data_IF_207706560567
#
_entry.id   IF_207706560567
#
_cell.length_a   1.000
_cell.length_b   1.000
_cell.length_c   1.000
_cell.angle_alpha   90.00
_cell.angle_beta   90.00
_cell.angle_gamma   90.00
#
_symmetry.space_group_name_H-M   'P 1'
#
loop_
_entity.id
_entity.type
_entity.pdbx_description
1 polymer ?
#
# COMPACT_ATOMS: atom_id res chain seq x y z
N UNK A 1 -39.22 58.35 -4.75
CA UNK A 1 -38.98 57.12 -4.07
C UNK A 1 -38.31 55.86 -5.32
N UNK A 2 -38.94 55.71 -6.48
CA UNK A 2 -37.88 54.57 -7.67
C UNK A 2 -36.97 54.34 -7.86
N UNK A 3 -36.08 56.24 -7.44
CA UNK A 3 -34.49 55.60 -7.60
C UNK A 3 -33.19 55.56 -6.74
N UNK A 4 -34.51 55.99 -5.49
CA UNK A 4 -33.41 55.46 -4.19
C UNK A 4 -33.71 53.96 -3.85
N UNK A 5 -34.87 53.52 -4.18
CA UNK A 5 -35.03 51.77 -4.03
C UNK A 5 -33.94 51.27 -5.12
N UNK A 6 -33.81 51.37 -6.25
CA UNK A 6 -33.11 51.20 -7.23
C UNK A 6 -31.61 51.30 -6.98
N UNK A 7 -31.17 52.42 -6.18
CA UNK A 7 -29.76 52.71 -5.35
C UNK A 7 -29.29 51.65 -4.24
N UNK A 8 -30.60 51.34 -3.76
CA UNK A 8 -30.69 50.45 -2.39
C UNK A 8 -30.34 48.88 -3.03
N UNK A 9 -31.13 48.76 -4.21
CA UNK A 9 -31.07 47.20 -5.00
C UNK A 9 -29.19 47.12 -5.35
N UNK A 10 -28.68 47.98 -6.12
CA UNK A 10 -27.23 48.43 -6.51
C UNK A 10 -26.25 47.66 -5.72
N UNK A 11 -26.62 48.77 -4.51
CA UNK A 11 -25.25 48.49 -3.20
C UNK A 11 -25.88 46.84 -2.32
N UNK A 12 -26.70 46.29 -2.86
CA UNK A 12 -27.13 44.85 -1.98
C UNK A 12 -26.59 44.15 -2.83
N UNK A 13 -26.86 44.41 -4.27
CA UNK A 13 -25.96 43.43 -5.45
C UNK A 13 -24.79 43.50 -5.54
N UNK A 14 -24.01 44.98 -5.24
CA UNK A 14 -22.06 44.55 -4.84
C UNK A 14 -21.77 43.91 -3.57
N UNK A 15 -22.30 44.12 -2.55
CA UNK A 15 -22.29 43.75 -1.34
C UNK A 15 -22.27 42.39 -1.44
N UNK A 16 -23.59 41.51 -2.01
CA UNK A 16 -23.28 40.36 -2.39
C UNK A 16 -22.44 39.68 -3.38
N UNK A 17 -22.25 40.39 -3.95
CA UNK A 17 -21.14 40.12 -5.28
C UNK A 17 -19.43 40.10 -4.54
N UNK A 18 -19.06 40.92 -3.70
CA UNK A 18 -18.34 41.35 -2.94
C UNK A 18 -18.05 40.23 -1.46
N UNK A 19 -19.09 39.52 -1.11
CA UNK A 19 -18.93 38.44 -0.18
C UNK A 19 -18.92 37.13 -0.53
N UNK A 20 -19.54 37.29 -2.14
CA UNK A 20 -18.90 35.71 -2.92
C UNK A 20 -17.33 35.60 -3.17
N UNK A 21 -16.75 37.01 -3.28
CA UNK A 21 -15.81 37.25 -3.87
C UNK A 21 -14.70 37.10 -2.95
N UNK A 22 -15.21 37.03 -1.51
CA UNK A 22 -14.35 36.83 -0.33
C UNK A 22 -14.39 35.41 0.27
N UNK A 23 -15.17 34.66 -0.69
CA UNK A 23 -15.12 33.17 0.41
C UNK A 23 -14.92 32.00 -0.67
N UNK A 24 -13.98 32.42 -1.91
CA UNK A 24 -12.85 31.76 -2.54
C UNK A 24 -11.55 31.94 -2.62
N UNK A 25 -10.75 32.70 -1.63
CA UNK A 25 -9.47 32.47 -1.85
C UNK A 25 -9.18 31.62 -0.75
N UNK A 26 -9.07 30.11 -1.46
CA UNK A 26 -7.76 29.41 -0.62
C UNK A 26 -6.62 30.16 -0.01
N UNK A 27 -6.61 30.66 1.04
CA UNK A 27 -5.25 31.04 1.52
C UNK A 27 -4.49 30.29 1.36
N UNK A 28 -2.96 30.34 0.34
CA UNK A 28 -1.90 29.51 0.57
C UNK A 28 -1.42 29.03 1.80
N UNK A 29 -1.12 28.08 2.06
CA UNK A 29 -0.01 27.99 3.36
C UNK A 29 1.33 28.93 3.72
N UNK A 30 1.55 29.63 4.91
CA UNK A 30 2.18 30.24 4.91
C UNK A 30 3.46 29.25 4.99
N UNK A 31 4.81 30.12 5.28
CA UNK A 31 6.29 28.55 5.12
C UNK A 31 6.04 28.35 6.55
N UNK A 32 5.74 28.94 7.45
CA UNK A 32 5.43 28.21 8.81
C UNK A 32 4.72 26.99 8.98
N UNK A 33 3.51 26.69 8.48
CA UNK A 33 2.35 26.24 8.14
C UNK A 33 3.53 24.51 7.58
N UNK A 34 3.69 25.01 6.34
CA UNK A 34 4.38 23.95 5.41
C UNK A 34 5.54 23.21 6.50
N UNK A 35 6.44 23.94 6.97
CA UNK A 35 7.16 23.66 7.92
C UNK A 35 6.55 22.75 8.59
N UNK A 36 5.74 22.95 9.48
CA UNK A 36 4.91 21.92 10.51
C UNK A 36 4.51 20.61 9.89
N UNK A 37 4.11 20.62 8.92
CA UNK A 37 3.60 19.92 8.28
C UNK A 37 4.17 18.63 8.03
N UNK A 38 5.75 19.15 7.43
CA UNK A 38 6.98 18.37 6.88
C UNK A 38 7.55 18.31 8.28
N UNK A 39 7.22 18.49 9.49
CA UNK A 39 8.36 18.31 11.08
C UNK A 39 7.07 16.90 11.65
N UNK A 40 5.48 17.24 10.85
CA UNK A 40 4.71 15.93 11.02
C UNK A 40 5.09 14.72 11.01
N UNK A 41 5.07 15.19 9.16
CA UNK A 41 5.82 13.51 8.09
C UNK A 41 7.07 13.51 8.98
N UNK A 42 7.83 14.28 9.13
CA UNK A 42 9.01 13.65 9.72
C UNK A 42 9.49 12.89 10.68
N UNK A 43 8.49 13.27 11.92
CA UNK A 43 8.56 12.62 13.15
C UNK A 43 7.77 11.39 13.34
N UNK A 44 6.45 11.40 12.31
CA UNK A 44 6.03 10.01 12.33
C UNK A 44 6.81 9.17 11.28
N UNK A 45 7.61 9.39 10.40
CA UNK A 45 8.44 8.23 9.86
C UNK A 45 9.45 7.72 10.51
N UNK A 46 10.47 8.97 11.60
CA UNK A 46 10.92 8.57 12.19
C UNK A 46 10.97 7.81 13.29
N UNK A 47 9.74 7.87 13.84
CA UNK A 47 8.96 6.96 15.22
C UNK A 47 8.29 5.61 14.47
N UNK A 48 7.44 5.63 13.37
CA UNK A 48 6.52 4.75 13.32
C UNK A 48 7.46 4.25 11.42
N UNK A 49 7.95 4.42 10.96
CA UNK A 49 7.88 3.77 9.81
C UNK A 49 8.98 2.57 10.31
N UNK A 50 8.97 1.40 9.51
CA UNK A 50 8.92 0.08 9.75
C UNK A 50 10.71 0.09 8.64
N UNK A 51 10.90 0.33 7.60
CA UNK A 51 12.09 0.21 6.48
C UNK A 51 13.08 0.69 6.39
N UNK A 52 13.17 2.02 7.43
CA UNK A 52 14.45 2.92 7.59
C UNK A 52 15.62 2.49 6.74
N UNK A 53 15.90 1.53 7.34
CA UNK A 53 16.77 0.33 7.30
C UNK A 53 17.47 0.09 6.41
N UNK A 54 15.94 -1.09 5.70
CA UNK A 54 15.63 -1.29 4.47
C UNK A 54 16.55 -0.34 3.08
N UNK A 55 15.87 1.12 3.16
CA UNK A 55 15.64 1.43 2.56
C UNK A 55 17.23 2.39 2.41
N UNK A 56 18.00 2.37 3.78
CA UNK A 56 19.03 2.83 3.71
C UNK A 56 20.64 1.37 2.51
N UNK A 57 19.99 0.50 2.93
CA UNK A 57 20.66 -1.04 3.06
C UNK A 57 20.88 -0.67 1.37
N UNK A 58 19.38 -0.70 0.52
CA UNK A 58 18.86 -1.14 -0.56
C UNK A 58 19.06 0.04 -1.63
N UNK A 59 18.69 1.14 -1.29
CA UNK A 59 19.13 2.53 -2.40
C UNK A 59 20.09 3.43 -1.51
N UNK A 60 20.66 2.90 -0.84
CA UNK A 60 21.79 4.24 -0.26
C UNK A 60 21.75 5.04 0.61
N UNK A 61 19.85 5.24 0.31
CA UNK A 61 18.92 6.72 1.28
C UNK A 61 19.33 6.74 2.56
N UNK A 62 19.90 7.36 3.44
CA UNK A 62 19.60 7.79 5.01
C UNK A 62 18.56 8.88 5.08
N UNK A 63 16.81 8.16 5.10
CA UNK A 63 16.33 9.23 5.12
C UNK A 63 16.32 10.71 5.95
N UNK A 64 16.84 9.88 6.95
CA UNK A 64 16.53 10.58 8.40
C UNK A 64 17.76 11.72 8.35
N UNK A 65 19.34 11.41 8.00
CA UNK A 65 20.31 12.21 7.68
C UNK A 65 19.69 13.32 6.76
N UNK A 66 18.51 12.84 5.83
CA UNK A 66 18.56 14.24 5.08
C UNK A 66 17.56 15.23 5.33
N UNK A 67 17.40 15.43 6.67
CA UNK A 67 16.25 16.55 7.70
C UNK A 67 16.66 17.90 6.51
N UNK A 68 17.92 17.89 7.01
CA UNK A 68 18.32 19.82 6.35
C UNK A 68 18.13 19.80 5.06
N UNK A 69 18.34 19.02 4.38
CA UNK A 69 17.92 18.89 2.99
C UNK A 69 16.52 19.48 2.24
N UNK A 70 15.62 18.53 3.06
CA UNK A 70 14.52 18.08 2.54
C UNK A 70 13.04 19.34 3.18
N UNK A 71 13.67 20.20 4.49
CA UNK A 71 13.54 21.10 5.18
C UNK A 71 13.61 22.27 3.83
N UNK A 72 14.54 22.27 3.77
CA UNK A 72 15.08 23.64 2.71
C UNK A 72 14.39 23.70 1.25
N UNK A 73 13.95 21.66 0.95
CA UNK A 73 13.02 22.29 0.06
C UNK A 73 11.52 22.48 -0.19
N UNK A 74 10.94 22.58 1.18
CA UNK A 74 10.16 22.43 1.92
C UNK A 74 9.84 23.95 1.74
N UNK A 75 10.52 25.14 2.61
CA UNK A 75 10.30 25.96 2.88
C UNK A 75 11.08 27.32 1.51
N UNK A 76 11.15 26.54 0.47
CA UNK A 76 11.62 27.36 -0.98
C UNK A 76 10.38 26.99 -1.71
N UNK A 77 9.74 26.61 -1.28
CA UNK A 77 8.43 25.97 -2.27
C UNK A 77 7.85 27.51 -2.22
N UNK A 78 7.57 28.01 -3.47
CA UNK A 78 6.80 29.28 -3.63
C UNK A 78 4.87 29.48 -3.19
N UNK A 79 4.57 27.92 -3.48
CA UNK A 79 2.89 28.22 -3.52
C UNK A 79 2.52 26.75 -2.97
N UNK A 80 1.48 26.12 -2.70
CA UNK A 80 0.98 24.95 -2.76
C UNK A 80 0.86 23.64 -3.67
N UNK A 81 1.00 24.47 -4.83
CA UNK A 81 1.17 23.18 -5.64
C UNK A 81 2.84 22.56 -5.64
N UNK A 82 3.59 23.31 -5.92
CA UNK A 82 5.05 23.31 -5.20
C UNK A 82 5.33 22.47 -3.83
N UNK A 83 4.69 22.77 -2.85
CA UNK A 83 4.63 22.27 -1.48
C UNK A 83 4.02 20.93 -1.47
N UNK A 84 3.11 20.10 -2.38
CA UNK A 84 2.19 19.18 -2.35
C UNK A 84 3.84 18.35 -3.51
N UNK A 85 4.49 19.02 -4.36
CA UNK A 85 5.12 18.43 -5.40
C UNK A 85 6.53 17.62 -4.54
N UNK A 86 7.15 18.63 -3.52
CA UNK A 86 7.78 18.22 -2.91
C UNK A 86 8.17 17.40 -1.66
N UNK A 87 6.61 17.62 -1.09
CA UNK A 87 6.27 16.65 -0.13
C UNK A 87 6.12 15.19 -0.88
N UNK A 88 5.85 15.13 -1.85
CA UNK A 88 5.45 13.65 -2.51
C UNK A 88 6.59 13.28 -2.97
N UNK A 89 7.78 13.93 -3.60
CA UNK A 89 9.32 13.75 -4.06
C UNK A 89 9.80 12.74 -2.55
N UNK A 90 9.79 13.88 -1.07
CA UNK A 90 10.15 13.41 0.14
C UNK A 90 10.18 12.51 0.42
N UNK A 91 8.76 11.80 0.31
CA UNK A 91 7.56 11.03 0.38
C UNK A 91 8.88 9.32 -0.48
N UNK A 92 8.52 9.88 -1.73
CA UNK A 92 9.09 8.82 -2.23
C UNK A 92 10.88 8.44 -2.33
N UNK A 93 11.18 9.31 -1.88
CA UNK A 93 12.88 8.62 -1.47
C UNK A 93 12.64 7.69 -0.18
N UNK A 94 11.62 7.06 0.60
CA UNK A 94 11.62 6.01 1.02
C UNK A 94 11.54 4.41 0.41
N UNK A 95 11.05 5.08 -1.28
CA UNK A 95 11.15 3.55 -1.83
C UNK A 95 10.06 2.32 -1.34
N UNK A 96 9.26 2.92 -1.08
CA UNK A 96 8.08 2.07 -0.41
C UNK A 96 6.86 2.13 -0.86
N UNK A 97 6.38 1.29 -1.79
CA UNK A 97 4.44 1.91 -2.38
C UNK A 97 3.49 1.50 -1.82
N UNK A 98 3.69 1.15 -0.31
CA UNK A 98 2.66 1.58 0.70
C UNK A 98 2.51 2.97 1.48
N UNK A 99 4.01 3.64 0.88
CA UNK A 99 3.81 5.17 1.77
C UNK A 99 3.95 6.40 0.87
N UNK A 100 2.91 6.48 0.70
CA UNK A 100 2.93 7.84 -0.42
C UNK A 100 2.26 9.17 0.06
N UNK A 101 2.53 10.48 -0.09
CA UNK A 101 1.58 11.47 0.04
C UNK A 101 0.32 11.07 -1.16
N UNK A 102 -1.01 11.14 -0.67
CA UNK A 102 -2.17 11.40 -1.51
C UNK A 102 -2.17 12.88 -2.02
N UNK A 103 -2.01 12.60 -3.24
CA UNK A 103 -1.47 13.82 -3.84
C UNK A 103 -2.34 14.46 -4.81
N UNK A 104 -3.19 13.57 -5.07
CA UNK A 104 -4.90 13.93 -6.15
C UNK A 104 -5.88 13.31 -5.33
N UNK A 105 -6.57 13.74 -6.21
CA UNK A 105 -8.42 13.39 -5.80
C UNK A 105 -8.84 12.05 -6.08
N UNK A 106 -8.43 11.61 -7.19
CA UNK A 106 -8.90 10.38 -7.45
C UNK A 106 -8.21 9.16 -6.20
N UNK A 107 -7.32 8.89 -5.95
CA UNK A 107 -6.34 8.46 -4.51
C UNK A 107 -7.08 8.57 -3.35
N UNK A 108 -7.32 9.79 -3.29
CA UNK A 108 -8.30 10.07 -2.24
C UNK A 108 -9.57 9.61 -1.99
N UNK A 109 -10.04 9.79 -2.98
CA UNK A 109 -11.83 9.28 -2.92
C UNK A 109 -11.70 7.78 -2.61
N UNK A 110 -10.48 6.80 -3.18
CA UNK A 110 -10.46 5.59 -3.36
C UNK A 110 -10.27 4.80 -1.67
N UNK A 111 -9.32 5.46 -1.02
CA UNK A 111 -9.20 5.36 0.36
C UNK A 111 -9.98 5.83 1.26
N UNK A 112 -10.64 7.29 0.68
CA UNK A 112 -11.91 7.34 1.66
C UNK A 112 -12.98 6.40 1.65
N UNK A 113 -13.33 5.99 0.69
CA UNK A 113 -14.10 4.77 0.07
C UNK A 113 -13.77 3.09 1.14
N UNK A 114 -12.35 3.09 0.68
CA UNK A 114 -11.61 1.94 1.75
C UNK A 114 -11.69 1.98 3.26
N UNK A 115 -11.92 2.94 4.01
CA UNK A 115 -11.83 2.92 5.27
C UNK A 115 -13.20 3.61 5.56
N UNK A 116 -14.01 3.94 5.04
CA UNK A 116 -15.63 4.88 5.27
C UNK A 116 -16.29 3.77 6.47
N UNK A 117 -16.37 2.58 6.47
CA UNK A 117 -16.91 1.66 7.25
C UNK A 117 -16.13 0.94 8.16
N UNK A 118 -14.94 1.64 8.80
CA UNK A 118 -14.43 1.51 9.81
C UNK A 118 -14.42 2.32 11.14
N UNK A 119 -14.89 3.75 10.76
CA UNK A 119 -14.50 4.81 11.75
C UNK A 119 -12.59 5.15 12.44
N UNK A 120 -12.07 4.51 11.04
CA UNK A 120 -10.82 4.60 11.67
C UNK A 120 -10.20 5.90 11.76
N UNK A 121 -10.47 6.54 10.92
CA UNK A 121 -9.97 7.95 10.32
C UNK A 121 -11.28 8.99 10.22
N UNK A 122 -11.76 9.35 11.79
CA UNK A 122 -12.71 10.49 11.02
C UNK A 122 -12.14 11.93 10.19
N UNK A 123 -11.23 11.94 10.57
CA UNK A 123 -10.30 13.16 9.80
C UNK A 123 -10.56 13.02 7.95
N UNK A 124 -11.28 11.79 7.55
CA UNK A 124 -11.28 11.89 5.70
C UNK A 124 -12.50 12.35 6.02
N UNK A 125 -13.24 12.96 6.34
CA UNK A 125 -14.66 13.56 6.61
C UNK A 125 -14.46 15.29 6.88
N UNK A 126 -13.56 15.08 7.46
CA UNK A 126 -12.88 16.86 7.94
C UNK A 126 -13.17 17.40 6.70
N UNK A 127 -13.79 18.86 6.43
CA UNK A 127 -14.25 19.88 5.81
C UNK A 127 -12.72 20.46 5.42
N UNK A 128 -11.63 20.83 6.16
CA UNK A 128 -10.33 21.48 5.36
C UNK A 128 -9.71 19.93 4.78
N UNK A 129 -9.63 18.47 4.87
CA UNK A 129 -9.44 17.84 4.15
C UNK A 129 -9.88 17.89 2.67
N UNK A 130 -11.41 17.50 2.94
CA UNK A 130 -12.19 17.79 1.77
C UNK A 130 -12.02 18.95 0.77
N UNK A 131 -11.83 20.22 1.44
CA UNK A 131 -11.71 21.29 0.26
C UNK A 131 -10.19 21.46 -0.14
N UNK A 132 -8.98 20.59 0.41
CA UNK A 132 -7.74 20.58 -0.22
C UNK A 132 -8.10 19.76 -1.11
N UNK A 133 -8.76 18.20 -1.73
CA UNK A 133 -9.01 17.19 -2.35
C UNK A 133 -9.35 17.93 -3.24
N UNK A 134 -10.99 19.23 -2.95
CA UNK A 134 -11.22 19.32 -4.33
C UNK A 134 -10.23 20.67 -4.58
N UNK A 135 -9.39 21.02 -4.58
CA UNK A 135 -8.76 22.24 -4.66
C UNK A 135 -7.44 21.34 -5.48
N UNK A 136 -6.93 20.88 -5.15
CA UNK A 136 -6.24 19.98 -6.18
C UNK A 136 -6.62 19.82 -7.75
N UNK A 137 -5.48 20.22 -8.57
CA UNK A 137 -6.01 19.91 -9.90
C UNK A 137 -5.30 18.79 -10.39
N UNK A 138 -6.27 18.36 -11.53
CA UNK A 138 -5.85 16.88 -11.75
C UNK A 138 -5.07 17.18 -12.59
N UNK A 139 -3.91 16.07 -11.90
CA UNK A 139 -2.97 16.12 -12.47
C UNK A 139 -2.88 15.07 -14.17
N UNK A 140 -2.72 15.73 -15.23
CA UNK A 140 -2.76 14.96 -16.30
C UNK A 140 -2.09 14.19 -16.46
N UNK A 141 -1.80 12.79 -15.75
CA UNK A 141 -1.07 11.84 -16.29
C UNK A 141 -1.34 11.34 -17.52
N UNK A 142 -0.70 11.37 -18.53
CA UNK A 142 -1.18 10.95 -19.65
C UNK A 142 -0.68 8.88 -19.93
N UNK A 143 -1.54 9.03 -19.13
CA UNK A 143 -1.29 7.60 -18.48
C UNK A 143 -2.75 6.73 -19.64
N UNK A 144 -2.66 6.92 -20.63
CA UNK A 144 -3.90 6.95 -21.59
C UNK A 144 -2.84 5.50 -22.32
N UNK A 145 -1.63 4.83 -22.21
CA UNK A 145 -1.09 3.65 -23.00
C UNK A 145 -0.52 3.14 -22.08
N UNK A 146 -0.41 1.90 -21.63
CA UNK A 146 -0.25 0.53 -21.06
C UNK A 146 -1.06 0.17 -20.09
N UNK A 147 -2.26 0.51 -20.23
CA UNK A 147 -3.25 -0.45 -19.48
C UNK A 147 -4.18 -1.06 -20.64
N UNK A 148 -2.98 -2.11 -21.71
CA UNK A 148 -3.94 -3.10 -21.90
C UNK A 148 -4.34 -3.86 -20.51
N UNK A 149 -5.63 -4.22 -20.08
CA UNK A 149 -6.08 -4.95 -18.92
C UNK A 149 -4.90 -6.19 -19.39
N UNK A 150 -4.12 -6.44 -18.57
CA UNK A 150 -3.52 -7.97 -18.39
C UNK A 150 -4.57 -8.75 -17.95
N UNK A 151 -4.69 -9.72 -18.96
CA UNK A 151 -6.12 -10.23 -18.23
C UNK A 151 -5.29 -11.85 -17.28
N UNK A 152 -5.89 -12.61 -16.68
CA UNK A 152 -5.97 -14.44 -16.25
C UNK A 152 -5.53 -14.71 -17.53
N UNK A 153 -4.31 -15.40 -17.73
CA UNK A 153 -4.37 -16.05 -18.65
C UNK A 153 -4.01 -17.59 -18.07
N UNK A 154 -4.38 -18.67 -19.15
CA UNK A 154 -4.34 -20.21 -18.99
C UNK A 154 -4.37 -21.01 -19.98
N UNK A 155 -2.54 -21.27 -20.70
CA UNK A 155 -2.38 -22.09 -21.78
C UNK A 155 -1.64 -23.15 -21.58
N UNK A 156 -1.35 -23.75 -22.18
CA UNK A 156 0.17 -24.86 -22.52
C UNK A 156 0.67 -23.93 -23.31
N UNK A 157 2.20 -23.45 -23.03
CA UNK A 157 3.48 -22.79 -23.50
C UNK A 157 4.28 -23.83 -24.14
N UNK A 158 3.76 -25.57 -24.09
CA UNK A 158 4.62 -26.74 -24.43
C UNK A 158 3.39 -27.80 -24.23
N UNK A 159 2.56 -27.90 -25.01
CA UNK A 159 1.49 -28.70 -24.99
C UNK A 159 1.92 -30.23 -24.92
N UNK A 160 0.81 -30.53 -23.74
CA UNK A 160 0.27 -31.74 -23.11
C UNK A 160 1.72 -31.41 -21.97
N UNK A 161 2.46 -31.04 -22.12
CA UNK A 161 3.75 -30.86 -21.13
C UNK A 161 4.06 -29.91 -20.41
N UNK A 162 3.62 -28.59 -20.11
CA UNK A 162 4.37 -27.24 -19.37
C UNK A 162 2.89 -26.43 -19.56
N UNK A 163 2.30 -26.52 -18.54
CA UNK A 163 1.35 -25.43 -18.14
C UNK A 163 1.99 -24.14 -17.82
N UNK A 164 0.63 -22.83 -17.96
CA UNK A 164 0.93 -21.76 -17.57
C UNK A 164 -0.50 -21.05 -17.38
N UNK A 165 0.67 -20.58 -16.06
CA UNK A 165 -1.08 -19.66 -15.84
C UNK A 165 -0.22 -18.06 -15.35
N UNK A 166 -0.57 -17.04 -15.76
CA UNK A 166 -0.58 -15.79 -16.21
C UNK A 166 -1.32 -14.76 -15.03
N UNK A 167 -1.36 -14.32 -13.32
CA UNK A 167 -1.95 -13.57 -12.78
C UNK A 167 -1.74 -12.06 -12.81
N UNK A 168 -1.81 -11.37 -13.45
CA UNK A 168 -1.52 -9.85 -13.36
C UNK A 168 -1.97 -9.15 -12.27
N UNK A 169 -2.70 -9.41 -11.41
CA UNK A 169 -3.18 -8.40 -10.42
C UNK A 169 -3.73 -9.81 -9.03
N UNK A 170 -3.37 -9.50 -7.87
CA UNK A 170 -3.97 -10.46 -6.84
C UNK A 170 -5.51 -10.07 -6.50
N UNK A 171 -6.28 -9.58 -7.70
CA UNK A 171 -7.26 -9.40 -7.98
C UNK A 171 -8.48 -10.07 -9.45
N UNK A 172 -9.91 -10.29 -9.35
CA UNK A 172 -10.18 -10.64 -10.42
C UNK A 172 -9.74 -9.76 -11.20
N UNK A 173 -10.01 -9.48 -12.67
CA UNK A 173 -9.82 -8.96 -13.92
C UNK A 173 -10.98 -8.68 -14.29
N UNK A 174 -12.15 -10.04 -14.49
CA UNK A 174 -13.23 -10.32 -15.31
C UNK A 174 -14.55 -10.07 -14.24
N UNK A 175 -14.37 -10.64 -13.33
CA UNK A 175 -15.59 -10.59 -12.67
C UNK A 175 -15.18 -10.49 -11.08
N UNK A 176 -15.87 -11.99 -10.46
CA UNK A 176 -15.32 -12.33 -9.12
C UNK A 176 -14.36 -13.29 -8.82
N UNK A 177 -13.93 -13.36 -7.56
CA UNK A 177 -12.95 -14.52 -7.45
C UNK A 177 -12.90 -15.39 -7.50
N UNK A 178 -14.41 -16.24 -7.56
CA UNK A 178 -15.15 -17.35 -7.33
C UNK A 178 -14.87 -17.73 -9.53
N UNK A 179 -15.34 -16.89 -10.06
CA UNK A 179 -14.88 -16.90 -11.52
C UNK A 179 -13.64 -17.31 -11.80
N UNK A 180 -12.60 -16.59 -11.48
CA UNK A 180 -11.25 -16.71 -11.38
C UNK A 180 -10.46 -18.35 -11.06
N UNK A 181 -11.24 -18.43 -9.79
CA UNK A 181 -10.71 -20.05 -9.23
C UNK A 181 -11.48 -20.48 -10.09
N UNK A 182 -12.84 -21.02 -10.68
CA UNK A 182 -13.58 -22.07 -11.16
C UNK A 182 -12.49 -21.99 -12.44
N UNK A 183 -12.50 -21.18 -13.67
CA UNK A 183 -11.59 -20.96 -14.92
C UNK A 183 -9.15 -21.49 -14.30
N UNK A 184 -9.71 -21.51 -13.09
CA UNK A 184 -8.00 -21.81 -12.72
C UNK A 184 -8.19 -23.34 -12.07
N UNK A 185 -9.23 -23.98 -11.61
CA UNK A 185 -9.69 -25.04 -11.35
C UNK A 185 -9.66 -26.35 -12.30
N UNK A 186 -10.84 -25.96 -13.08
CA UNK A 186 -10.91 -26.22 -14.68
C UNK A 186 -9.32 -26.21 -15.48
N UNK A 187 -9.05 -25.61 -15.40
CA UNK A 187 -7.77 -25.43 -16.27
C UNK A 187 -6.59 -26.79 -15.54
N UNK A 188 -6.63 -26.52 -14.17
CA UNK A 188 -5.86 -27.57 -13.08
C UNK A 188 -6.01 -29.06 -13.28
N UNK A 189 -7.22 -29.27 -13.67
CA UNK A 189 -7.89 -30.61 -13.96
C UNK A 189 -7.18 -31.44 -14.82
N UNK A 190 -7.35 -30.23 -16.13
CA UNK A 190 -6.12 -30.43 -17.46
C UNK A 190 -5.09 -31.31 -17.60
N UNK A 191 -4.19 -30.75 -16.29
CA UNK A 191 -2.71 -30.69 -16.18
C UNK A 191 -2.55 -32.55 -15.52
N UNK A 192 -3.29 -32.96 -15.44
CA UNK A 192 -2.51 -34.32 -14.56
C UNK A 192 -1.55 -35.14 -15.09
N UNK A 193 -1.26 -35.13 -16.70
CA UNK A 193 0.03 -35.90 -17.02
C UNK A 193 0.95 -34.94 -17.33
N UNK A 194 0.74 -32.81 -17.26
CA UNK A 194 2.02 -32.71 -17.13
C UNK A 194 3.05 -32.73 -16.14
N UNK A 195 4.33 -32.56 -16.80
CA UNK A 195 5.45 -32.46 -16.44
C UNK A 195 6.08 -31.03 -15.07
N UNK A 196 5.32 -30.60 -15.82
CA UNK A 196 5.46 -28.39 -15.36
C UNK A 196 4.41 -27.76 -15.26
N UNK A 197 3.99 -26.85 -14.07
CA UNK A 197 2.99 -25.49 -14.22
C UNK A 197 4.45 -24.57 -13.81
N UNK A 198 4.34 -23.45 -14.82
CA UNK A 198 4.78 -22.10 -14.54
C UNK A 198 3.18 -21.26 -14.21
N UNK A 199 3.39 -20.35 -12.96
CA UNK A 199 2.81 -19.38 -12.21
C UNK A 199 3.75 -18.18 -12.40
N UNK A 200 3.69 -17.25 -13.33
CA UNK A 200 3.86 -16.12 -13.62
C UNK A 200 3.44 -14.78 -12.63
N UNK A 201 3.94 -14.13 -12.22
CA UNK A 201 3.00 -12.81 -11.27
C UNK A 201 4.06 -11.80 -11.98
N UNK A 202 5.12 -11.84 -12.74
CA UNK A 202 6.03 -10.41 -12.95
C UNK A 202 4.95 -9.77 -13.13
N UNK A 203 5.38 -7.96 -12.79
CA UNK A 203 4.64 -6.88 -12.95
C UNK A 203 3.42 -6.84 -12.06
N UNK A 204 3.70 -8.30 -11.46
CA UNK A 204 1.83 -8.12 -10.71
C UNK A 204 2.63 -7.04 -8.76
N UNK A 205 1.73 -6.33 -8.93
CA UNK A 205 1.93 -5.14 -7.78
C UNK A 205 1.01 -5.47 -6.39
N UNK A 206 0.63 -6.60 -6.25
CA UNK A 206 -0.22 -7.15 -5.68
C UNK A 206 -1.67 -7.15 -5.37
N UNK A 207 -2.41 -7.10 -3.94
CA UNK A 207 -3.84 -6.98 -4.13
C UNK A 207 -4.52 -7.86 -2.84
N UNK A 208 -5.31 -8.60 -3.08
CA UNK A 208 -6.03 -9.37 -1.77
C UNK A 208 -5.48 -10.73 -1.61
N UNK A 209 -5.09 -11.00 -0.20
CA UNK A 209 -4.38 -12.24 0.11
C UNK A 209 -5.37 -12.96 0.18
N UNK A 210 -6.54 -13.03 -0.16
CA UNK A 210 -7.55 -14.54 -0.26
C UNK A 210 -7.71 -14.86 -1.99
N UNK A 211 -7.11 -13.67 -2.70
CA UNK A 211 -6.70 -13.96 -3.67
C UNK A 211 -6.21 -15.43 -4.70
N UNK A 212 -4.76 -14.76 -3.82
CA UNK A 212 -3.51 -16.07 -4.01
C UNK A 212 -3.99 -17.30 -3.68
N UNK A 213 -4.37 -16.80 -1.73
CA UNK A 213 -4.66 -18.33 -1.14
C UNK A 213 -5.78 -18.98 -2.18
N UNK A 214 -6.56 -18.30 -2.65
CA UNK A 214 -7.72 -19.28 -3.21
C UNK A 214 -7.05 -19.96 -4.79
N UNK A 215 -6.34 -19.34 -5.25
CA UNK A 215 -5.34 -20.34 -6.60
C UNK A 215 -4.73 -20.88 -5.87
N UNK A 216 -3.96 -21.04 -4.88
CA UNK A 216 -3.54 -21.91 -4.31
C UNK A 216 -4.20 -23.30 -3.27
N UNK A 217 -5.21 -22.98 -3.18
CA UNK A 217 -6.29 -24.24 -2.79
C UNK A 217 -6.26 -24.74 -4.04
N UNK A 218 -6.40 -24.45 -5.02
CA UNK A 218 -6.42 -25.42 -6.41
C UNK A 218 -5.27 -26.52 -6.55
N UNK A 219 -3.89 -26.08 -5.99
CA UNK A 219 -2.72 -26.53 -6.49
C UNK A 219 -1.93 -27.18 -5.11
N UNK A 220 -2.99 -27.31 -4.21
CA UNK A 220 -2.35 -27.83 -2.75
C UNK A 220 -3.35 -29.35 -2.77
N UNK A 221 -2.68 -30.17 -2.18
CA UNK A 221 -3.52 -31.74 -1.76
C UNK A 221 -4.07 -31.53 -0.35
N UNK A 222 -3.32 -31.29 0.30
CA UNK A 222 -2.90 -30.97 2.01
C UNK A 222 -3.35 -29.43 2.83
N UNK A 223 -3.97 -29.14 3.62
CA UNK A 223 -4.02 -28.08 4.65
C UNK A 223 -2.89 -27.68 4.87
N UNK A 224 -2.43 -26.44 4.21
CA UNK A 224 -1.43 -25.05 4.62
C UNK A 224 -1.11 -24.65 5.71
N UNK A 225 -0.73 -24.48 6.73
CA UNK A 225 -0.63 -23.62 7.86
C UNK A 225 0.42 -22.84 6.98
N UNK A 226 0.31 -21.11 7.49
CA UNK A 226 1.44 -20.71 7.15
C UNK A 226 1.14 -19.42 8.52
N UNK A 227 2.28 -19.39 9.11
CA UNK A 227 2.76 -18.22 10.46
C UNK A 227 3.56 -17.70 10.02
N UNK A 228 3.43 -16.24 11.05
CA UNK A 228 5.01 -15.79 11.09
C UNK A 228 4.62 -14.30 12.11
N UNK A 229 5.44 -13.33 11.82
CA UNK A 229 5.10 -12.37 12.93
C UNK A 229 5.10 -10.96 12.07
N UNK A 230 4.52 -9.96 12.71
CA UNK A 230 4.12 -8.61 12.39
C UNK A 230 5.37 -7.84 13.68
N UNK A 231 5.63 -7.17 12.80
CA UNK A 231 6.42 -6.51 14.05
C UNK A 231 6.41 -4.58 13.81
N UNK A 232 6.27 -4.38 14.91
CA UNK A 232 5.47 -2.56 15.47
C UNK A 232 6.75 -1.68 15.59
N UNK A 233 7.05 -0.56 15.32
CA UNK A 233 7.59 0.99 15.67
C UNK A 233 6.28 1.31 16.80
N UNK A 234 5.80 0.79 18.25
CA UNK A 234 4.82 1.19 18.48
C UNK A 234 4.82 2.35 19.60
N UNK A 235 5.87 2.96 19.80
CA UNK A 235 6.60 3.93 20.00
C UNK A 235 5.83 5.28 19.67
N UNK A 236 5.20 5.19 18.36
CA UNK A 236 4.52 6.06 17.66
C UNK A 236 3.61 6.35 17.83
N UNK A 237 2.56 7.38 18.48
CA UNK A 237 1.49 7.60 18.77
C UNK A 237 0.68 7.48 17.27
N UNK A 238 0.76 7.66 16.59
CA UNK A 238 0.27 7.02 14.87
C UNK A 238 -0.09 5.55 14.98
N UNK A 239 1.11 5.11 15.17
CA UNK A 239 1.22 3.44 15.29
C UNK A 239 0.52 2.54 16.72
N UNK A 240 0.33 3.63 17.26
CA UNK A 240 -0.24 3.16 18.70
C UNK A 240 -1.88 2.91 18.57
N UNK A 241 -2.38 4.40 18.43
CA UNK A 241 -3.67 4.68 17.40
C UNK A 241 -3.86 3.74 16.67
N UNK A 242 -3.42 3.41 15.82
CA UNK A 242 -3.46 1.79 14.56
C UNK A 242 -4.12 0.87 15.05
N UNK A 243 -2.88 0.18 16.39
CA UNK A 243 -2.86 -0.96 16.55
C UNK A 243 -4.16 -1.01 17.79
N UNK A 244 -4.65 -0.28 18.56
CA UNK A 244 -5.76 -0.07 19.14
C UNK A 244 -6.59 -0.13 18.16
N UNK A 245 -6.85 0.71 17.81
CA UNK A 245 -8.42 0.94 16.70
C UNK A 245 -8.52 -1.05 16.07
N UNK A 246 -7.68 -1.43 15.52
CA UNK A 246 -7.28 -3.18 15.25
C UNK A 246 -7.66 -3.53 15.53
N UNK A 247 -7.73 -3.77 17.04
CA UNK A 247 -7.69 -4.86 18.38
C UNK A 247 -6.44 -5.75 18.36
N UNK A 248 -5.39 -4.95 17.58
CA UNK A 248 -4.20 -5.86 17.47
C UNK A 248 -3.62 -6.41 18.64
N UNK A 249 -3.40 -7.79 18.49
CA UNK A 249 -2.43 -8.22 19.68
C UNK A 249 -1.52 -8.44 19.76
N UNK A 250 -0.77 -7.26 20.45
CA UNK A 250 1.02 -6.92 20.75
C UNK A 250 1.31 -7.88 21.79
N UNK A 251 2.51 -8.30 21.77
CA UNK A 251 3.18 -8.84 22.39
C UNK A 251 4.49 -7.60 22.56
N UNK A 252 5.86 -7.69 23.73
CA UNK A 252 6.99 -6.90 23.73
C UNK A 252 7.59 -7.42 22.66
N UNK A 253 8.57 -6.34 22.17
CA UNK A 253 9.61 -7.29 21.06
C UNK A 253 10.59 -8.69 21.75
N UNK A 254 10.97 -8.12 22.96
CA UNK A 254 11.37 -8.99 23.78
C UNK A 254 11.17 -10.13 23.90
N UNK A 255 10.19 -10.71 23.43
CA UNK A 255 9.46 -12.14 23.64
C UNK A 255 9.62 -12.58 22.27
N UNK A 256 9.67 -11.88 21.62
CA UNK A 256 10.00 -12.98 19.97
C UNK A 256 10.93 -13.61 20.25
N UNK A 257 10.53 -14.94 19.37
CA UNK A 257 11.54 -16.60 19.53
C UNK A 257 13.05 -15.73 19.05
N UNK A 258 13.81 -16.92 19.87
CA UNK A 258 15.65 -16.65 19.33
C UNK A 258 15.91 -16.69 18.61
N UNK A 259 15.59 -17.77 17.19
CA UNK A 259 16.06 -17.79 16.12
C UNK A 259 15.66 -16.67 15.17
N UNK A 260 14.40 -16.28 15.55
CA UNK A 260 14.02 -15.09 13.93
C UNK A 260 15.04 -13.62 15.31
N UNK A 261 15.35 -13.65 16.22
CA UNK A 261 15.98 -12.57 16.90
C UNK A 261 17.47 -12.41 16.24
N UNK A 262 18.14 -13.70 15.99
CA UNK A 262 19.23 -14.11 15.39
C UNK A 262 19.33 -14.11 14.19
N UNK A 263 18.32 -14.54 13.58
CA UNK A 263 18.01 -14.78 11.97
C UNK A 263 18.22 -13.10 11.71
N UNK A 264 17.03 -12.93 11.88
CA UNK A 264 16.41 -11.62 11.11
C UNK A 264 17.24 -10.39 11.27
N UNK A 265 16.24 -9.12 11.03
CA UNK A 265 17.33 -7.81 10.53
C UNK A 265 17.69 -7.64 11.82
N UNK A 266 19.02 -7.26 11.91
CA UNK A 266 19.47 -6.70 13.18
C UNK A 266 19.65 -5.41 14.18
N UNK A 267 18.44 -4.62 12.83
CA UNK A 267 17.77 -3.48 13.41
C UNK A 267 16.38 -4.14 14.58
N UNK A 268 15.93 -5.19 14.13
CA UNK A 268 14.69 -6.07 14.85
C UNK A 268 14.83 -5.44 16.51
N UNK A 269 15.56 -5.56 17.42
CA UNK A 269 15.46 -5.18 18.87
C UNK A 269 15.75 -3.87 18.76
N UNK A 270 16.42 -3.26 18.28
CA UNK A 270 16.21 -1.62 18.68
C UNK A 270 15.59 -0.98 17.98
N UNK A 271 15.04 -1.53 17.23
CA UNK A 271 13.57 -0.06 16.18
C UNK A 271 12.48 -0.37 16.43
N UNK A 272 12.64 -1.61 17.11
CA UNK A 272 10.85 -2.17 17.18
C UNK A 272 10.67 -2.49 18.51
N UNK A 273 9.53 -2.26 19.10
CA UNK A 273 8.98 -2.68 20.37
C UNK A 273 7.91 -3.68 20.76
N UNK A 274 7.20 -4.12 19.27
CA UNK A 274 6.48 -4.78 19.78
C UNK A 274 5.71 -5.70 18.18
N UNK A 275 5.26 -6.95 18.54
CA UNK A 275 4.82 -7.74 17.36
C UNK A 275 3.65 -8.70 17.95
N UNK A 276 3.22 -8.99 16.71
CA UNK A 276 1.78 -10.12 17.23
C UNK A 276 2.60 -11.26 15.92
N UNK A 277 1.75 -12.20 16.07
CA UNK A 277 1.73 -13.76 15.88
C UNK A 277 0.67 -13.65 14.34
N UNK A 278 0.91 -14.22 13.70
CA UNK A 278 0.28 -14.18 12.35
C UNK A 278 -0.05 -15.70 12.13
N UNK A 279 -1.68 -16.21 11.62
CA UNK A 279 -1.60 -17.35 11.49
C UNK A 279 -2.92 -18.11 10.87
N UNK A 280 -2.62 -18.33 9.40
CA UNK A 280 -3.74 -18.98 8.30
C UNK A 280 -3.36 -19.97 7.81
N UNK A 281 -4.72 -20.90 7.46
CA UNK A 281 -4.84 -21.79 7.03
C UNK A 281 -5.98 -21.71 5.29
N UNK A 282 -4.29 -22.54 4.29
CA UNK A 282 -5.16 -22.66 3.34
C UNK A 282 -5.37 -23.83 3.22
N UNK A 283 -6.69 -24.34 2.46
CA UNK A 283 -7.41 -25.54 2.40
C UNK A 283 -6.70 -25.77 1.56
N UNK A 284 -6.86 -26.99 1.70
CA UNK A 284 -5.91 -28.18 -0.12
C UNK A 284 -7.38 -28.82 -0.53
N UNK A 285 -6.83 -28.91 -1.73
CA UNK A 285 -7.98 -29.68 -2.34
C UNK A 285 -7.36 -31.44 -2.53
N UNK A 286 -7.97 -32.34 -2.00
CA UNK A 286 -7.79 -33.85 -1.61
C UNK A 286 -7.69 -34.37 -3.08
N UNK A 287 -8.75 -34.12 -4.15
CA UNK A 287 -8.81 -34.93 -5.35
C UNK A 287 -7.78 -34.29 -6.60
N UNK A 288 -6.46 -32.93 -6.00
CA UNK A 288 -5.30 -33.07 -6.92
C UNK A 288 -5.24 -34.21 -7.53
N UNK A 289 -5.09 -34.15 -9.09
CA UNK A 289 -4.48 -35.06 -9.76
C UNK A 289 -2.75 -34.23 -10.52
N UNK A 290 -2.54 -32.97 -10.57
CA UNK A 290 -1.33 -32.82 -11.25
C UNK A 290 -0.47 -32.69 -9.76
N UNK A 291 0.40 -33.42 -10.65
CA UNK A 291 2.05 -33.86 -9.82
C UNK A 291 3.48 -33.44 -9.96
N UNK A 292 3.33 -32.45 -11.64
CA UNK A 292 4.26 -31.54 -11.89
C UNK A 292 5.45 -31.00 -11.32
N UNK A 293 6.46 -30.48 -11.58
CA UNK A 293 6.80 -29.12 -10.73
C UNK A 293 6.29 -28.20 -11.12
N UNK A 294 6.46 -27.44 -9.80
CA UNK A 294 5.73 -25.37 -9.78
C UNK A 294 6.92 -24.95 -10.08
N UNK A 295 7.08 -23.81 -11.04
CA UNK A 295 7.71 -22.50 -11.17
C UNK A 295 6.80 -21.22 -10.87
N UNK A 296 7.43 -20.48 -10.04
CA UNK A 296 6.67 -19.03 -9.72
C UNK A 296 8.00 -17.90 -10.32
N UNK A 297 7.54 -17.38 -11.52
CA UNK A 297 8.19 -16.05 -12.40
C UNK A 297 7.97 -14.82 -11.86
N UNK A 298 9.09 -14.34 -10.77
CA UNK A 298 8.89 -13.02 -10.69
C UNK A 298 9.59 -12.07 -10.86
N UNK A 299 9.53 -10.66 -10.69
CA UNK A 299 10.58 -9.62 -10.92
C UNK A 299 10.14 -8.80 -9.76
N UNK A 300 10.73 -7.18 -9.67
CA UNK A 300 10.68 -5.99 -9.12
C UNK A 300 9.69 -5.21 -8.89
N UNK A 301 8.95 -5.58 -9.84
CA UNK A 301 7.39 -5.16 -9.63
C UNK A 301 6.50 -5.82 -8.71
N UNK A 302 6.98 -7.35 -8.22
CA UNK A 302 6.23 -8.42 -7.48
C UNK A 302 6.08 -7.74 -6.21
N UNK A 303 5.22 -7.22 -5.41
CA UNK A 303 4.61 -6.62 -4.29
C UNK A 303 3.58 -6.48 -3.71
N UNK A 304 3.63 -6.90 -2.17
CA UNK A 304 2.39 -6.56 -1.56
C UNK A 304 2.05 -8.10 -0.99
N UNK A 305 0.64 -8.15 -1.37
CA UNK A 305 0.13 -9.53 -1.55
C UNK A 305 1.00 -10.38 -2.17
N UNK A 306 1.20 -10.23 -3.61
CA UNK A 306 1.91 -11.19 -4.38
C UNK A 306 3.42 -11.33 -3.80
N UNK A 307 3.97 -10.36 -3.15
CA UNK A 307 5.00 -10.51 -2.68
C UNK A 307 5.15 -11.77 -1.27
N UNK A 308 3.72 -11.67 -0.44
CA UNK A 308 3.44 -12.61 0.48
C UNK A 308 3.52 -13.99 -0.09
N UNK A 309 2.98 -14.03 -1.12
CA UNK A 309 2.87 -15.28 -2.39
C UNK A 309 4.25 -15.75 -2.50
N UNK A 310 5.07 -15.04 -2.95
CA UNK A 310 6.47 -15.43 -3.11
C UNK A 310 7.20 -15.92 -1.90
N UNK A 311 6.76 -15.43 -0.86
CA UNK A 311 7.74 -15.65 0.27
C UNK A 311 7.13 -16.57 0.89
N UNK A 312 5.70 -16.84 0.68
CA UNK A 312 5.06 -18.21 0.92
C UNK A 312 5.86 -20.06 -0.39
N UNK A 313 5.71 -19.71 -1.02
CA UNK A 313 6.25 -20.74 -2.03
C UNK A 313 7.78 -20.93 -1.69
N UNK A 314 8.77 -19.87 -1.65
CA UNK A 314 10.00 -20.19 -0.84
C UNK A 314 9.87 -20.86 0.30
N UNK A 315 9.18 -20.32 1.23
CA UNK A 315 8.94 -21.23 2.68
C UNK A 315 8.62 -22.36 2.71
N UNK A 316 7.66 -22.86 1.90
CA UNK A 316 7.22 -24.10 2.15
C UNK A 316 7.90 -24.98 1.06
N UNK A 317 8.47 -24.28 0.16
CA UNK A 317 9.43 -24.99 -0.87
C UNK A 317 8.38 -25.72 -1.67
N UNK A 318 7.08 -24.66 -1.77
CA UNK A 318 5.62 -24.93 -2.99
C UNK A 318 6.19 -25.17 -4.39
N UNK A 319 6.65 -23.69 -4.46
CA UNK A 319 7.22 -23.54 -6.46
C UNK A 319 8.78 -23.23 -6.28
N UNK A 320 9.42 -23.39 -7.12
CA UNK A 320 10.83 -23.11 -7.11
C UNK A 320 10.62 -21.78 -7.53
N UNK A 321 11.20 -20.56 -7.10
CA UNK A 321 10.75 -19.21 -7.36
C UNK A 321 12.05 -18.79 -8.84
N UNK A 322 11.96 -17.85 -9.72
CA UNK A 322 12.58 -17.52 -10.73
C UNK A 322 12.54 -16.19 -10.81
N UNK A 323 13.07 -15.81 -11.26
CA UNK A 323 13.37 -14.30 -11.43
C UNK A 323 14.46 -13.38 -10.63
N UNK A 324 14.20 -12.53 -10.44
CA UNK A 324 14.89 -10.86 -10.16
C UNK A 324 13.99 -10.70 -8.38
N UNK A 325 14.93 -9.98 -7.69
CA UNK A 325 14.39 -9.31 -6.33
C UNK A 325 13.17 -8.97 -5.98
N UNK A 326 12.48 -9.19 -6.01
CA UNK A 326 10.81 -8.60 -5.36
C UNK A 326 10.97 -7.01 -4.87
N UNK A 327 9.67 -6.14 -5.50
CA UNK A 327 9.75 -4.96 -4.22
C UNK A 327 9.06 -4.96 -2.90
N UNK A 328 9.07 -6.13 -2.23
CA UNK A 328 8.77 -6.75 -0.61
C UNK A 328 7.68 -5.81 -0.58
N UNK A 329 7.67 -5.43 0.89
CA UNK A 329 6.27 -5.24 1.69
C UNK A 329 4.85 -6.46 1.51
N UNK A 330 5.48 -7.44 1.87
CA UNK A 330 4.36 -8.56 1.92
C UNK A 330 4.09 -8.98 3.60
N UNK A 331 2.53 -9.34 3.60
CA UNK A 331 2.30 -9.57 4.73
C UNK A 331 1.75 -8.57 5.65
N UNK A 332 1.95 -6.88 5.48
CA UNK A 332 0.92 -6.18 6.28
C UNK A 332 -0.47 -6.60 5.59
N UNK A 333 -1.06 -5.68 6.84
CA UNK A 333 -2.38 -5.79 7.07
C UNK A 333 -2.82 -4.32 5.76
N UNK A 334 -2.92 -3.19 6.22
CA UNK A 334 -3.08 -1.86 5.63
C UNK A 334 -2.06 -0.60 6.12
N UNK A 335 -1.83 -0.30 5.15
CA UNK A 335 -1.13 1.35 5.66
C UNK A 335 -1.59 2.48 6.65
N UNK A 336 -1.10 3.02 7.51
CA UNK A 336 -1.75 3.76 8.17
C UNK A 336 -1.78 5.14 7.43
N UNK A 337 -2.55 6.00 7.70
CA UNK A 337 -2.97 7.30 7.19
C UNK A 337 -3.29 7.93 8.30
N UNK A 338 -2.30 9.21 7.96
CA UNK A 338 -1.53 10.53 8.68
C UNK A 338 -2.26 11.46 8.25
N UNK A 339 -3.11 12.36 9.00
CA UNK A 339 -3.55 13.94 8.58
C UNK A 339 -2.38 15.11 8.31
N UNK A 340 -1.76 15.69 7.78
CA UNK A 340 -1.44 16.98 7.75
C UNK A 340 -2.50 18.05 8.22
N UNK A 341 -1.98 18.53 9.63
CA UNK A 341 -3.42 19.51 9.98
C UNK A 341 -2.95 20.77 9.12
N UNK A 342 -1.98 21.24 8.94
CA UNK A 342 -2.15 22.50 8.14
C UNK A 342 -2.92 22.74 6.65
N UNK A 343 -2.29 21.32 5.84
CA UNK A 343 -2.28 21.26 4.11
C UNK A 343 -3.87 20.56 4.20
N UNK A 344 -4.22 19.97 5.26
CA UNK A 344 -4.89 19.12 5.47
C UNK A 344 -4.75 17.71 4.20
N UNK A 345 -3.72 17.32 3.44
CA UNK A 345 -2.69 16.53 2.84
C UNK A 345 -3.07 14.83 4.10
N UNK A 346 -2.85 13.86 3.11
CA UNK A 346 -3.02 12.72 3.71
C UNK A 346 -1.67 12.35 3.58
N UNK A 347 -0.58 11.42 4.09
CA UNK A 347 0.49 10.73 4.14
C UNK A 347 -0.25 9.51 4.41
N UNK A 348 0.10 8.25 3.52
CA UNK A 348 -0.40 6.66 3.91
C UNK A 348 0.89 6.21 4.09
N UNK A 349 1.30 5.63 5.07
CA UNK A 349 2.21 5.17 5.37
C UNK A 349 2.71 3.49 5.76
N UNK A 350 3.77 2.72 5.17
CA UNK A 350 3.60 1.18 6.53
C UNK A 350 3.28 1.26 7.55
N UNK A 351 2.74 0.22 8.06
CA UNK A 351 2.49 -0.32 9.97
C UNK A 351 3.32 -0.85 10.31
N UNK A 352 3.55 -2.02 9.51
CA UNK A 352 4.41 -2.83 10.29
C UNK A 352 5.65 -3.57 9.10
N UNK A 353 6.19 -4.03 9.89
CA UNK A 353 7.09 -5.22 8.92
C UNK A 353 6.74 -6.72 9.34
N UNK A 354 7.01 -7.13 7.78
CA UNK A 354 6.75 -8.89 8.26
C UNK A 354 7.94 -9.60 8.33
N UNK A 355 7.68 -10.55 9.42
CA UNK A 355 9.09 -12.04 9.04
C UNK A 355 8.06 -12.84 9.25
N UNK A 356 9.01 -13.82 8.37
CA UNK A 356 8.48 -15.74 8.31
C UNK A 356 8.64 -16.48 9.59
N UNK A 357 8.28 -17.45 10.23
CA UNK A 357 8.53 -17.89 11.55
C UNK A 357 9.86 -19.22 11.25
N UNK A 358 10.99 -18.41 9.77
CA UNK A 358 11.84 -19.30 10.15
C UNK A 358 13.58 -18.36 10.05
#
# INVERSE_FOLDING_TARGET
MKKKILLLIMIFIIILGLGNCIYSKNSQLSKSEKIEDFECLYSNVKKGYPYLYVNKRHYNVDWLENKEKYLKRIEDTPDDEKFIEEMSSIVDDLHNRHTELIDNKSRFELFKTAYSNNNWYDFLSDEKVLNRYNSIKPKIKIQKEYFFKKKLTLEDIIKDKVGYIYLPSMSSSEGSFNEDFNKIGNYIDTLENHEALIIDIRDNAGGSDSYWQGVLSKLIKEDRKVSGYRIYRNNCKTIKKYTQKRNIKLQPIKNLPEHIKKNGPKEILKQFTDFENTSYTIKGNPNLKFKGNIYLLVDEKVFSSSELFSMFCKETKFATVIGESTGGDGGVIDPVLINLKNSGLIIRMASCMYLDKD
#
